data_IF_139276420048
#
_entry.id   IF_139276420048
#
_cell.length_a   1.000
_cell.length_b   1.000
_cell.length_c   1.000
_cell.angle_alpha   90.00
_cell.angle_beta   90.00
_cell.angle_gamma   90.00
#
_symmetry.space_group_name_H-M   'P 1'
#
loop_
_entity.id
_entity.type
_entity.pdbx_description
1 polymer ?
#
# COMPACT_ATOMS: atom_id res chain seq x y z
N UNK A 1 2.60 -5.87 32.50
CA UNK A 1 1.73 -4.61 31.87
C UNK A 1 1.42 -5.41 30.41
N UNK A 2 -0.01 -5.18 30.14
CA UNK A 2 -0.68 -5.69 28.63
C UNK A 2 0.71 -5.33 27.77
N UNK A 3 0.38 -6.25 26.85
CA UNK A 3 1.57 -6.03 25.65
C UNK A 3 0.71 -5.48 24.51
N UNK A 4 1.64 -4.21 23.90
CA UNK A 4 1.19 -3.56 22.82
C UNK A 4 2.07 -3.62 21.28
N UNK A 5 1.20 -3.31 20.50
CA UNK A 5 2.07 -2.66 19.26
C UNK A 5 1.18 -1.35 18.81
N UNK A 6 2.48 -0.67 18.34
CA UNK A 6 1.90 1.04 17.80
C UNK A 6 1.95 0.53 16.06
N UNK A 7 0.62 0.77 15.52
CA UNK A 7 0.69 1.05 14.57
C UNK A 7 0.73 2.99 14.03
N UNK A 8 0.93 3.40 12.94
CA UNK A 8 1.20 4.94 12.81
C UNK A 8 1.11 4.66 11.34
N UNK A 9 -0.04 4.53 10.47
CA UNK A 9 -0.38 5.04 9.14
C UNK A 9 -0.14 6.71 8.64
N UNK A 10 -0.49 7.16 7.20
CA UNK A 10 -0.36 7.75 7.02
C UNK A 10 -1.72 8.08 6.84
N UNK A 11 -1.90 9.75 6.72
CA UNK A 11 -3.23 9.73 6.57
C UNK A 11 -4.31 9.49 5.79
N UNK A 12 -4.08 9.32 4.02
CA UNK A 12 -5.09 8.60 3.21
C UNK A 12 -5.44 7.37 3.66
N UNK A 13 -6.42 7.42 3.32
CA UNK A 13 -8.13 6.07 3.95
C UNK A 13 -7.02 4.96 3.67
N UNK A 14 -6.48 4.83 2.46
CA UNK A 14 -5.56 3.10 1.76
C UNK A 14 -4.61 3.08 3.03
N UNK A 15 -4.40 3.56 3.50
CA UNK A 15 -2.80 3.75 4.47
C UNK A 15 -3.53 3.18 5.98
N UNK A 16 -5.00 3.48 6.37
CA UNK A 16 -5.32 3.72 7.71
C UNK A 16 -5.93 1.90 7.71
N UNK A 17 -6.68 2.10 6.27
CA UNK A 17 -7.09 0.66 6.35
C UNK A 17 -6.12 -0.59 6.08
N UNK A 18 -5.02 -0.57 5.48
CA UNK A 18 -3.92 -1.09 5.60
C UNK A 18 -3.34 -1.56 7.28
N UNK A 19 -3.13 -0.95 7.50
CA UNK A 19 -2.49 -1.03 8.89
C UNK A 19 -3.85 -1.49 10.13
N UNK A 20 -5.02 -0.82 9.74
CA UNK A 20 -6.28 -1.93 10.63
C UNK A 20 -6.46 -3.80 10.21
N UNK A 21 -6.31 -3.52 8.94
CA UNK A 21 -6.23 -5.45 8.45
C UNK A 21 -4.93 -5.64 8.55
N UNK A 22 -3.53 -5.06 8.88
CA UNK A 22 -2.49 -5.80 9.82
C UNK A 22 -2.86 -5.55 11.34
N UNK A 23 -3.20 -5.03 11.98
CA UNK A 23 -3.99 -4.99 13.53
C UNK A 23 -4.59 -6.35 13.46
N UNK A 24 -5.82 -6.51 12.57
CA UNK A 24 -6.67 -7.55 12.96
C UNK A 24 -5.67 -9.05 12.65
N UNK A 25 -5.11 -8.69 11.58
CA UNK A 25 -3.84 -10.34 11.53
C UNK A 25 -3.23 -10.20 12.79
N UNK A 26 -2.68 -9.55 13.60
CA UNK A 26 -1.59 -9.53 14.65
C UNK A 26 -2.95 -10.08 15.56
N UNK A 27 -3.86 -9.52 15.62
CA UNK A 27 -4.53 -10.31 16.51
C UNK A 27 -5.59 -11.77 16.54
N UNK A 28 -5.36 -12.01 15.60
CA UNK A 28 -5.97 -13.47 14.80
C UNK A 28 -4.66 -14.61 15.74
N UNK A 29 -3.08 -14.00 15.48
CA UNK A 29 -2.19 -14.75 16.17
C UNK A 29 -1.98 -14.34 17.50
N UNK A 30 -2.29 -13.61 17.63
CA UNK A 30 -2.06 -12.77 19.03
C UNK A 30 -3.24 -12.24 19.54
N UNK A 31 -4.44 -13.05 20.57
CA UNK A 31 -5.24 -12.42 20.92
C UNK A 31 -5.36 -11.26 21.92
N UNK A 32 -4.12 -11.83 23.30
CA UNK A 32 -3.98 -10.87 23.94
C UNK A 32 -3.30 -10.01 23.65
N UNK A 33 -2.82 -9.64 22.16
CA UNK A 33 -2.48 -8.26 22.02
C UNK A 33 -3.19 -7.00 22.14
N UNK A 34 -2.95 -5.61 22.35
CA UNK A 34 -3.54 -4.28 22.30
C UNK A 34 -2.62 -3.87 21.26
N UNK A 35 -3.24 -3.50 20.19
CA UNK A 35 -3.13 -2.68 18.84
C UNK A 35 -3.34 -1.00 19.05
N UNK A 36 -2.79 -0.29 19.22
CA UNK A 36 -2.78 1.16 19.22
C UNK A 36 -2.35 1.94 17.76
N UNK A 37 -3.21 2.58 17.05
CA UNK A 37 -3.47 3.61 16.44
C UNK A 37 -3.38 4.72 16.36
N UNK A 38 -2.36 5.27 16.36
CA UNK A 38 -1.70 7.21 15.84
C UNK A 38 -2.78 7.52 14.43
N UNK A 39 -3.35 8.53 14.82
CA UNK A 39 -4.58 9.01 14.06
C UNK A 39 -3.59 10.54 13.43
N UNK A 40 -3.12 11.42 12.69
CA UNK A 40 -2.65 12.42 12.18
C UNK A 40 -3.54 13.13 12.12
N UNK A 41 -4.00 14.21 12.15
CA UNK A 41 -4.99 15.37 11.80
C UNK A 41 -4.49 16.06 10.96
N UNK A 42 -4.81 15.84 9.51
CA UNK A 42 -4.18 16.92 9.11
C UNK A 42 -5.30 18.16 8.11
N UNK A 43 -4.60 19.52 7.83
CA UNK A 43 -4.89 20.61 7.40
C UNK A 43 -5.55 20.64 5.81
N UNK A 44 -5.91 19.82 5.46
CA UNK A 44 -5.83 19.53 4.36
C UNK A 44 -7.18 18.28 3.97
N UNK A 45 -7.78 18.62 2.98
CA UNK A 45 -8.77 17.38 2.44
C UNK A 45 -8.38 15.78 2.71
N UNK A 46 -8.50 14.91 3.03
CA UNK A 46 -8.14 14.22 3.42
C UNK A 46 -9.25 12.56 2.97
N UNK A 47 -10.21 12.97 2.89
CA UNK A 47 -11.64 12.08 3.44
C UNK A 47 -12.16 12.22 4.74
N UNK A 48 -13.41 11.42 4.81
CA UNK A 48 -13.76 11.13 6.15
C UNK A 48 -13.03 9.88 6.48
N UNK A 49 -12.37 9.55 7.72
CA UNK A 49 -12.18 8.45 8.09
C UNK A 49 -12.82 8.05 9.30
N UNK A 50 -13.63 9.13 9.65
CA UNK A 50 -14.56 8.65 11.15
C UNK A 50 -15.27 7.99 11.35
N UNK A 51 -15.92 7.43 10.02
CA UNK A 51 -17.35 6.41 10.01
C UNK A 51 -16.40 4.96 10.25
N UNK A 52 -15.17 4.42 9.54
CA UNK A 52 -14.98 3.53 9.55
C UNK A 52 -13.80 3.42 10.71
N UNK A 53 -13.20 4.50 11.30
CA UNK A 53 -12.69 4.57 12.87
C UNK A 53 -13.72 4.30 13.71
N UNK A 54 -14.73 4.31 13.65
CA UNK A 54 -15.74 4.46 14.64
C UNK A 54 -16.17 2.67 14.57
N UNK A 55 -16.86 2.36 13.30
CA UNK A 55 -16.80 1.35 13.02
C UNK A 55 -15.60 0.12 13.92
N UNK A 56 -14.42 0.00 13.38
CA UNK A 56 -13.06 -0.55 13.46
C UNK A 56 -13.60 -0.75 15.43
N UNK A 57 -13.74 0.60 15.89
CA UNK A 57 -13.12 0.52 17.78
C UNK A 57 -14.81 -0.48 17.97
N UNK A 58 -16.10 0.07 17.65
CA UNK A 58 -17.14 -0.28 18.24
C UNK A 58 -17.04 -1.77 18.12
N UNK A 59 -16.44 -2.66 16.67
CA UNK A 59 -16.36 -3.87 16.61
C UNK A 59 -15.41 -4.97 17.23
N UNK A 60 -14.01 -4.30 17.66
CA UNK A 60 -12.90 -5.00 17.93
C UNK A 60 -12.17 -3.74 18.95
N UNK A 61 -12.32 -4.12 20.18
CA UNK A 61 -12.06 -3.05 21.33
C UNK A 61 -10.54 -3.03 21.93
N UNK A 62 -10.19 -4.49 21.28
CA UNK A 62 -8.37 -4.47 21.27
C UNK A 62 -8.08 -3.27 20.34
N UNK A 63 -8.49 -2.95 19.30
CA UNK A 63 -7.79 -2.14 18.77
C UNK A 63 -8.47 -0.84 18.88
N UNK A 64 -7.09 0.46 19.41
CA UNK A 64 -7.69 1.30 20.23
C UNK A 64 -7.06 2.63 18.82
N UNK A 65 -7.48 4.01 19.09
CA UNK A 65 -7.63 5.08 17.82
C UNK A 65 -6.88 6.05 18.69
N UNK A 66 -5.99 6.54 18.52
CA UNK A 66 -5.60 7.88 18.92
C UNK A 66 -5.05 9.26 18.10
N UNK A 67 -6.32 9.90 18.31
CA UNK A 67 -6.11 11.29 17.43
C UNK A 67 -5.16 12.83 18.02
N UNK A 68 -3.95 12.20 17.72
CA UNK A 68 -2.95 13.06 17.87
C UNK A 68 -3.59 14.70 17.44
N UNK A 69 -3.10 15.77 17.81
CA UNK A 69 -3.37 17.34 17.27
C UNK A 69 -2.96 17.94 16.29
N UNK A 70 -3.84 18.45 15.59
CA UNK A 70 -3.43 18.90 13.94
C UNK A 70 -1.69 19.97 14.82
N UNK A 71 -1.21 19.76 13.90
CA UNK A 71 0.19 20.52 13.36
C UNK A 71 -0.18 21.50 12.07
N UNK A 72 0.22 22.79 12.68
CA UNK A 72 0.88 24.13 11.73
C UNK A 72 1.31 23.69 10.60
N UNK A 73 0.85 23.73 9.19
CA UNK A 73 2.19 23.59 8.20
C UNK A 73 2.85 24.79 8.13
N UNK A 74 3.98 25.30 7.51
CA UNK A 74 4.76 26.44 6.69
C UNK A 74 3.56 26.63 5.55
N UNK A 75 3.77 27.88 4.68
CA UNK A 75 2.44 28.05 3.35
C UNK A 75 3.61 27.45 2.60
N UNK A 76 3.92 26.41 1.84
CA UNK A 76 4.29 25.83 0.73
C UNK A 76 3.81 25.92 -0.39
N UNK A 77 4.25 25.84 -1.48
CA UNK A 77 3.14 25.83 -2.57
C UNK A 77 4.25 25.52 -3.72
N UNK A 78 3.84 23.77 -3.17
CA UNK A 78 3.86 22.23 -3.97
C UNK A 78 3.25 21.79 -4.87
N UNK A 79 3.26 21.07 -5.82
CA UNK A 79 2.65 20.54 -6.93
C UNK A 79 2.46 19.02 -5.94
N UNK A 80 3.24 18.60 -5.34
CA UNK A 80 3.16 17.19 -5.02
C UNK A 80 2.05 17.29 -3.42
N UNK A 81 1.96 16.20 -3.64
CA UNK A 81 0.79 15.88 -2.24
C UNK A 81 1.29 15.02 -1.38
N UNK A 82 2.72 14.33 -1.72
CA UNK A 82 3.30 13.81 -0.83
C UNK A 82 4.42 14.47 -0.21
N UNK A 83 4.68 15.77 -0.05
CA UNK A 83 5.81 16.66 0.50
C UNK A 83 5.05 17.07 1.83
N UNK A 84 3.00 17.71 1.35
CA UNK A 84 2.59 17.74 2.64
C UNK A 84 2.72 17.07 3.43
N UNK A 85 2.35 15.76 3.15
CA UNK A 85 2.37 14.30 3.92
C UNK A 85 3.54 14.09 4.89
N UNK A 86 4.61 14.44 4.14
CA UNK A 86 5.87 14.10 4.75
C UNK A 86 6.37 15.46 5.61
N UNK A 87 5.69 16.46 5.43
CA UNK A 87 6.03 17.58 6.55
C UNK A 87 5.08 17.34 7.66
N UNK A 88 3.74 17.14 7.30
CA UNK A 88 2.41 16.66 8.69
C UNK A 88 3.30 15.52 9.48
N UNK A 89 3.72 14.52 9.07
CA UNK A 89 3.71 13.41 9.64
C UNK A 89 5.19 13.53 10.45
N UNK A 90 6.26 14.38 9.92
CA UNK A 90 7.70 14.84 10.42
C UNK A 90 7.79 15.72 11.27
N UNK A 91 6.33 16.95 11.36
CA UNK A 91 6.09 17.85 12.50
C UNK A 91 4.97 17.05 13.42
N UNK A 92 4.44 16.34 13.05
CA UNK A 92 4.28 15.14 14.37
C UNK A 92 4.83 14.79 15.43
N UNK A 93 6.08 14.11 14.56
CA UNK A 93 7.03 13.35 15.89
C UNK A 93 6.91 13.73 17.14
N UNK A 94 6.39 15.13 17.21
CA UNK A 94 6.79 15.70 19.24
C UNK A 94 5.70 15.03 19.97
N UNK A 95 4.37 14.97 19.13
CA UNK A 95 3.30 14.16 19.68
C UNK A 95 3.19 12.55 19.43
N UNK A 96 3.51 12.02 18.32
CA UNK A 96 3.69 11.01 18.37
C UNK A 96 4.66 10.10 19.79
N UNK A 97 6.10 11.12 19.85
CA UNK A 97 6.58 10.69 21.66
C UNK A 97 6.12 10.86 22.80
N UNK A 98 5.33 11.66 22.62
CA UNK A 98 4.14 11.57 23.77
C UNK A 98 2.85 11.20 23.86
N UNK A 99 2.14 10.90 22.52
CA UNK A 99 1.78 9.24 23.05
C UNK A 99 2.02 8.36 23.31
N UNK A 100 3.05 7.46 22.25
CA UNK A 100 3.93 6.50 22.70
C UNK A 100 4.64 6.35 24.13
N UNK A 101 4.98 7.43 25.13
CA UNK A 101 5.23 7.66 26.64
C UNK A 101 3.97 7.69 27.29
N UNK A 102 2.26 8.06 26.97
CA UNK A 102 1.48 7.75 27.29
C UNK A 102 0.65 6.27 27.59
N UNK A 103 0.89 5.43 26.17
CA UNK A 103 0.75 4.24 26.03
C UNK A 103 1.65 3.46 26.66
N UNK A 104 2.69 4.26 27.10
CA UNK A 104 3.72 2.79 27.91
C UNK A 104 3.48 2.60 29.05
N UNK A 105 2.79 4.01 29.88
CA UNK A 105 2.58 3.61 31.72
C UNK A 105 1.62 2.56 31.78
N UNK A 106 0.90 2.13 30.76
CA UNK A 106 0.18 0.87 30.78
C UNK A 106 0.29 -0.30 29.94
N UNK A 107 1.19 0.06 29.03
CA UNK A 107 1.54 -1.46 28.20
C UNK A 107 2.89 -1.05 27.60
N UNK A 108 3.64 -2.96 27.92
CA UNK A 108 4.79 -3.26 27.17
C UNK A 108 4.96 -2.89 25.64
N UNK A 109 5.58 -1.57 24.92
CA UNK A 109 5.14 -1.63 23.39
C UNK A 109 6.34 -2.31 22.49
N UNK A 110 6.28 -3.45 22.43
CA UNK A 110 7.18 -4.54 21.60
C UNK A 110 7.47 -3.80 19.91
N UNK A 111 6.91 -2.97 19.52
CA UNK A 111 7.12 -2.26 18.56
C UNK A 111 6.40 -1.10 18.20
N UNK A 112 7.17 0.15 17.18
CA UNK A 112 5.91 0.68 16.43
C UNK A 112 6.10 0.56 14.98
N UNK A 113 5.27 0.29 14.06
CA UNK A 113 5.17 -0.41 13.02
C UNK A 113 4.82 1.28 12.11
N UNK A 114 5.56 1.81 11.18
CA UNK A 114 5.18 2.99 10.32
C UNK A 114 5.06 2.41 9.15
N UNK A 115 4.30 3.43 8.46
CA UNK A 115 4.60 3.46 6.73
C UNK A 115 5.32 3.95 5.83
N UNK A 116 5.15 4.16 5.11
CA UNK A 116 6.41 4.68 4.21
C UNK A 116 6.93 6.11 4.33
N UNK A 117 5.21 6.95 4.18
CA UNK A 117 5.72 8.55 4.64
C UNK A 117 5.84 8.57 5.67
N UNK A 118 5.43 7.62 7.27
CA UNK A 118 5.62 7.71 8.24
C UNK A 118 7.15 7.47 8.92
N UNK A 119 8.13 7.26 8.02
CA UNK A 119 9.36 6.62 7.99
C UNK A 119 10.05 7.37 9.61
N UNK A 120 10.29 8.95 9.42
CA UNK A 120 10.22 9.86 10.36
C UNK A 120 10.44 9.79 11.74
N UNK A 121 9.15 8.68 11.96
CA UNK A 121 8.49 8.10 13.09
C UNK A 121 9.89 7.07 14.57
N UNK A 122 10.62 6.65 13.23
CA UNK A 122 11.95 5.62 13.41
C UNK A 122 12.93 6.44 14.61
N UNK A 123 13.35 7.77 14.81
CA UNK A 123 14.15 8.29 15.51
C UNK A 123 13.57 8.63 16.31
N UNK A 124 12.29 8.92 16.66
CA UNK A 124 11.53 8.54 17.79
C UNK A 124 11.18 7.33 18.83
N UNK A 125 10.93 6.34 17.86
CA UNK A 125 11.18 4.79 18.01
C UNK A 125 12.54 4.09 18.67
N UNK A 126 13.41 5.23 18.33
CA UNK A 126 14.72 4.87 18.62
C UNK A 126 15.51 5.46 19.86
N UNK A 127 15.28 6.72 20.00
CA UNK A 127 14.92 7.76 21.27
C UNK A 127 14.41 6.69 22.35
N UNK A 128 13.26 6.16 22.00
CA UNK A 128 12.39 5.49 23.40
C UNK A 128 13.31 4.20 23.07
N UNK A 129 14.36 3.83 23.19
CA UNK A 129 14.47 2.16 22.52
C UNK A 129 13.36 0.86 22.30
N UNK A 130 12.33 2.00 21.53
CA UNK A 130 11.14 1.26 21.09
C UNK A 130 11.66 0.17 19.66
N UNK A 131 11.54 -0.86 19.37
CA UNK A 131 11.68 -1.43 17.71
C UNK A 131 10.73 -1.08 16.99
N UNK A 132 11.36 0.09 15.83
CA UNK A 132 10.99 0.46 14.81
C UNK A 132 10.82 -0.49 13.59
N UNK A 133 9.29 -0.61 12.49
CA UNK A 133 9.47 -1.60 11.56
C UNK A 133 9.05 -0.33 10.65
N UNK A 134 9.12 -0.94 9.24
CA UNK A 134 7.71 -0.60 8.01
C UNK A 134 6.97 -1.57 7.62
N UNK A 135 5.67 -0.92 7.02
CA UNK A 135 4.90 -1.76 6.47
C UNK A 135 4.69 -0.93 5.51
N UNK A 136 4.61 -2.12 4.56
CA UNK A 136 4.77 -1.48 2.78
C UNK A 136 3.04 -2.15 2.55
N UNK A 137 2.27 -1.35 2.55
CA UNK A 137 0.80 -1.40 1.70
C UNK A 137 0.85 -2.26 0.28
N UNK A 138 2.30 -2.04 0.19
CA UNK A 138 2.46 -2.41 -1.38
C UNK A 138 3.17 -3.81 -1.41
N UNK A 139 3.50 -4.15 -2.96
CA UNK A 139 4.42 -5.45 -2.84
C UNK A 139 5.80 -5.04 -2.80
N UNK A 140 6.65 -6.46 -2.94
CA UNK A 140 7.85 -6.81 -2.85
C UNK A 140 8.68 -5.82 -3.76
N UNK A 141 8.09 -5.59 -5.32
CA UNK A 141 8.63 -5.15 -6.21
C UNK A 141 9.15 -3.62 -5.93
N UNK A 142 7.92 -2.85 -5.15
CA UNK A 142 8.21 -1.67 -4.86
C UNK A 142 9.21 -1.23 -3.72
N UNK A 143 9.40 -2.20 -3.13
CA UNK A 143 9.98 -2.12 -1.58
C UNK A 143 11.65 -2.58 -2.29
N UNK A 144 11.69 -3.49 -3.19
CA UNK A 144 13.09 -3.92 -3.97
C UNK A 144 13.22 -2.45 -4.52
N UNK A 145 12.61 -1.67 -5.37
CA UNK A 145 12.87 -0.12 -5.82
C UNK A 145 13.56 0.74 -4.96
N UNK A 146 13.10 0.99 -3.90
CA UNK A 146 13.02 2.01 -3.07
C UNK A 146 14.53 1.56 -1.96
N UNK A 147 14.66 0.43 -1.76
CA UNK A 147 15.85 -0.36 -1.40
C UNK A 147 17.13 0.22 -2.34
N UNK A 148 17.07 -0.03 -3.45
CA UNK A 148 18.18 0.08 -4.29
C UNK A 148 18.25 2.15 -4.88
N UNK A 149 16.86 2.42 -4.49
CA UNK A 149 16.93 4.10 -5.08
C UNK A 149 18.08 5.23 -4.06
N UNK A 150 19.22 4.63 -3.06
CA UNK A 150 20.07 5.46 -2.79
C UNK A 150 20.98 5.40 -3.77
N UNK A 151 21.11 3.94 -4.18
CA UNK A 151 22.20 3.70 -5.15
C UNK A 151 21.99 4.11 -6.52
N UNK A 152 20.63 4.27 -7.02
CA UNK A 152 20.39 5.11 -7.85
C UNK A 152 21.05 6.57 -8.04
N UNK A 153 20.04 7.02 -6.75
CA UNK A 153 20.99 8.50 -6.87
C UNK A 153 22.69 8.85 -6.72
N UNK A 154 23.16 7.86 -5.82
CA UNK A 154 24.56 7.96 -5.88
C UNK A 154 25.23 7.59 -7.32
N UNK A 155 25.02 6.98 -8.46
CA UNK A 155 25.18 6.92 -8.92
C UNK A 155 25.19 7.35 -10.49
N UNK A 156 23.98 8.15 -10.03
CA UNK A 156 23.45 9.35 -11.43
C UNK A 156 23.69 10.86 -10.90
N UNK A 157 23.58 11.51 -12.12
CA UNK A 157 24.17 13.06 -11.18
C UNK A 157 22.96 14.02 -12.06
N UNK A 158 22.00 13.40 -13.08
CA UNK A 158 20.98 14.01 -13.67
C UNK A 158 19.45 13.50 -12.99
N UNK A 159 18.38 14.11 -13.37
CA UNK A 159 16.83 13.68 -12.60
C UNK A 159 16.32 12.18 -13.69
N UNK A 160 15.45 11.92 -13.06
CA UNK A 160 15.24 10.67 -13.90
C UNK A 160 14.36 10.69 -15.01
N UNK A 161 13.89 11.55 -14.95
CA UNK A 161 13.06 12.23 -16.19
C UNK A 161 13.52 12.81 -17.74
N UNK A 162 14.94 13.15 -17.85
CA UNK A 162 16.25 13.64 -18.23
C UNK A 162 16.80 12.41 -18.50
N UNK A 163 16.75 11.12 -18.02
CA UNK A 163 17.98 9.79 -18.73
C UNK A 163 17.83 9.09 -19.79
N UNK A 164 16.62 9.54 -19.89
CA UNK A 164 15.79 8.45 -21.09
C UNK A 164 16.22 6.81 -21.50
N UNK A 165 16.98 6.42 -19.88
CA UNK A 165 17.65 4.66 -20.00
C UNK A 165 16.61 4.26 -19.08
N UNK A 166 16.82 2.46 -19.75
CA UNK A 166 16.22 1.84 -18.66
C UNK A 166 16.95 1.34 -17.10
N UNK A 167 16.51 1.41 -16.09
CA UNK A 167 17.13 1.82 -14.90
C UNK A 167 17.17 -0.01 -14.51
N UNK A 168 17.88 -0.68 -13.86
CA UNK A 168 18.36 -2.25 -13.63
C UNK A 168 18.59 -2.41 -12.49
N UNK A 169 17.02 -2.55 -11.83
CA UNK A 169 17.00 -2.77 -10.56
C UNK A 169 17.54 -4.16 -10.26
N UNK A 170 17.87 -4.55 -9.25
CA UNK A 170 17.42 -6.27 -8.66
C UNK A 170 16.31 -6.69 -7.65
N UNK A 171 15.96 -7.76 -8.77
CA UNK A 171 14.25 -8.09 -8.47
C UNK A 171 13.18 -8.31 -8.66
N UNK A 172 13.56 -6.59 -9.84
CA UNK A 172 12.35 -6.32 -11.01
C UNK A 172 12.93 -6.18 -12.55
N UNK A 173 11.81 -6.00 -13.53
CA UNK A 173 12.03 -6.15 -14.39
C UNK A 173 12.55 -4.54 -15.05
N UNK A 174 13.74 -4.25 -16.23
CA UNK A 174 14.50 -3.07 -16.07
C UNK A 174 13.00 -2.06 -15.95
N UNK A 175 13.36 -1.12 -15.85
CA UNK A 175 12.08 0.07 -15.63
C UNK A 175 12.66 1.68 -16.53
N UNK A 176 11.78 1.77 -17.47
CA UNK A 176 12.18 3.23 -18.02
C UNK A 176 12.39 4.39 -16.86
N UNK A 177 12.83 5.06 -17.08
CA UNK A 177 13.42 6.15 -16.27
C UNK A 177 12.75 7.28 -15.87
N UNK A 178 11.52 7.29 -17.01
CA UNK A 178 10.56 7.98 -16.69
C UNK A 178 9.28 7.28 -15.90
N UNK A 179 9.41 6.41 -16.10
CA UNK A 179 8.18 5.40 -15.47
C UNK A 179 8.37 4.70 -13.75
N UNK A 180 9.00 5.54 -13.11
CA UNK A 180 9.61 5.55 -11.90
C UNK A 180 8.40 6.67 -11.11
N UNK A 181 8.20 6.53 -10.17
CA UNK A 181 6.81 7.37 -9.30
C UNK A 181 7.58 8.44 -9.48
N UNK A 182 6.44 9.28 -9.93
CA UNK A 182 6.26 10.73 -10.10
C UNK A 182 7.00 11.34 -9.13
N UNK A 183 7.09 11.86 -7.78
CA UNK A 183 8.08 12.00 -6.99
C UNK A 183 9.01 12.34 -6.90
N UNK A 184 9.89 11.06 -7.66
CA UNK A 184 10.99 11.02 -7.66
C UNK A 184 11.62 11.11 -9.10
N UNK A 185 10.67 11.48 -9.93
CA UNK A 185 11.57 11.79 -11.14
C UNK A 185 12.37 13.11 -11.21
N UNK A 186 12.36 14.22 -11.10
CA UNK A 186 13.34 15.10 -10.98
C UNK A 186 14.17 15.43 -9.00
N UNK A 187 15.24 15.20 -9.65
CA UNK A 187 16.45 15.25 -8.16
C UNK A 187 16.47 16.79 -7.20
N UNK A 188 16.10 17.38 -8.09
CA UNK A 188 15.58 18.63 -6.80
C UNK A 188 14.42 19.62 -6.46
N UNK A 189 13.53 18.04 -6.81
CA UNK A 189 12.03 18.49 -5.76
C UNK A 189 12.58 18.08 -4.51
N UNK A 190 11.68 18.70 -3.91
CA UNK A 190 11.65 18.38 -2.27
C UNK A 190 10.96 17.12 -1.68
N UNK A 191 10.08 16.48 -2.56
CA UNK A 191 9.48 15.45 -2.61
C UNK A 191 10.52 14.51 -3.04
N UNK A 192 11.79 14.16 -3.76
CA UNK A 192 12.41 13.30 -4.22
C UNK A 192 13.41 13.01 -3.36
N UNK A 193 13.71 14.25 -2.27
CA UNK A 193 14.78 14.11 -1.04
C UNK A 193 14.09 13.42 0.02
N UNK A 194 12.45 13.35 0.32
CA UNK A 194 11.55 13.30 1.35
C UNK A 194 11.48 10.98 1.12
N UNK A 195 11.78 11.44 -0.64
CA UNK A 195 11.66 9.31 -0.62
C UNK A 195 12.95 8.89 -0.60
N UNK A 196 13.92 9.89 -0.99
CA UNK A 196 15.38 9.34 -0.37
C UNK A 196 15.61 8.96 0.93
N UNK A 197 15.35 9.83 1.80
CA UNK A 197 15.22 9.99 2.99
C UNK A 197 14.89 9.13 3.67
N UNK A 198 13.27 8.42 3.34
CA UNK A 198 12.56 7.16 3.51
C UNK A 198 13.49 6.00 3.03
N UNK A 199 13.84 5.77 1.78
CA UNK A 199 14.67 4.66 1.18
C UNK A 199 16.14 4.88 2.42
N UNK A 200 16.49 5.67 3.11
CA UNK A 200 17.71 5.81 3.42
C UNK A 200 17.61 4.75 5.08
N UNK A 201 16.28 5.06 5.66
CA UNK A 201 15.99 4.69 6.90
C UNK A 201 15.73 2.97 6.93
N UNK A 202 15.56 2.78 5.61
CA UNK A 202 14.99 0.96 5.77
C UNK A 202 15.75 -0.09 6.34
N UNK A 203 17.61 0.48 6.63
CA UNK A 203 18.33 -0.13 6.86
C UNK A 203 18.70 -0.29 8.57
N UNK A 204 18.29 0.90 9.06
CA UNK A 204 17.90 1.20 10.53
C UNK A 204 17.06 0.20 11.27
N UNK A 205 15.51 -0.29 10.34
CA UNK A 205 14.88 -0.72 10.92
C UNK A 205 15.02 -2.00 11.32
N UNK A 206 14.17 -2.64 12.38
CA UNK A 206 13.83 -3.61 13.16
C UNK A 206 13.47 -4.92 11.80
N UNK A 207 12.73 -4.41 11.10
CA UNK A 207 12.26 -5.24 10.23
C UNK A 207 10.90 -4.60 9.13
N UNK A 208 10.94 -5.67 7.90
CA UNK A 208 9.87 -5.05 6.65
C UNK A 208 9.13 -5.68 6.51
N UNK A 209 7.99 -5.55 6.82
CA UNK A 209 6.68 -6.25 6.79
C UNK A 209 6.16 -5.82 5.24
N UNK A 210 5.65 -6.51 4.51
CA UNK A 210 5.30 -6.70 3.44
C UNK A 210 3.79 -6.93 2.91
N UNK A 211 2.92 -6.56 1.93
CA UNK A 211 1.62 -6.74 2.02
C UNK A 211 1.72 -7.35 0.52
N UNK A 212 2.63 -8.64 0.71
CA UNK A 212 2.62 -9.86 -0.38
C UNK A 212 2.72 -10.75 0.29
N UNK A 213 3.15 -12.03 -0.78
CA UNK A 213 3.20 -13.08 -0.49
C UNK A 213 4.01 -13.95 -1.52
N UNK A 214 4.89 -14.89 -1.01
CA UNK A 214 6.46 -15.36 -1.55
C UNK A 214 6.00 -15.75 -3.31
N UNK A 215 5.39 -16.30 -3.69
CA UNK A 215 5.32 -17.30 -4.69
C UNK A 215 4.39 -15.87 -5.86
N UNK A 216 3.75 -14.55 -5.13
CA UNK A 216 3.78 -13.69 -6.21
C UNK A 216 4.76 -12.72 -6.80
N UNK A 217 5.64 -12.72 -5.93
CA UNK A 217 6.63 -11.70 -6.15
C UNK A 217 8.07 -12.28 -5.51
N UNK A 218 8.23 -13.79 -5.97
CA UNK A 218 9.14 -14.64 -5.64
C UNK A 218 10.57 -13.90 -6.07
N UNK A 219 10.39 -13.28 -7.26
CA UNK A 219 12.21 -12.84 -7.99
C UNK A 219 11.94 -11.73 -7.08
N UNK A 220 11.76 -10.90 -6.64
CA UNK A 220 11.75 -9.53 -5.99
C UNK A 220 11.81 -9.82 -4.37
N UNK A 221 11.17 -10.95 -3.72
CA UNK A 221 11.18 -11.27 -2.02
C UNK A 221 13.25 -11.91 -2.11
N UNK A 222 13.39 -12.72 -2.82
CA UNK A 222 14.51 -13.49 -2.91
C UNK A 222 15.31 -12.26 -2.99
N UNK A 223 15.75 -11.34 -4.06
CA UNK A 223 16.51 -10.72 -4.32
C UNK A 223 16.48 -9.63 -3.39
N UNK A 224 15.45 -9.23 -2.33
CA UNK A 224 15.66 -8.02 -1.33
C UNK A 224 16.28 -8.42 -0.55
N UNK A 225 15.70 -10.42 -0.40
CA UNK A 225 16.34 -11.45 0.97
C UNK A 225 17.73 -11.05 0.69
N UNK A 226 18.33 -11.72 -0.14
CA UNK A 226 19.85 -12.04 -0.61
C UNK A 226 20.56 -10.63 -0.43
N UNK A 227 19.96 -9.00 0.32
CA UNK A 227 21.01 -8.07 0.55
C UNK A 227 20.87 -7.55 -0.80
N UNK A 228 20.65 -7.96 -2.04
CA UNK A 228 21.15 -7.76 -3.64
C UNK A 228 20.22 -5.97 -4.19
N UNK A 229 19.97 -5.88 -3.52
CA UNK A 229 18.78 -4.66 -3.71
C UNK A 229 19.95 -3.71 -2.51
N UNK A 230 20.57 -3.97 -1.66
CA UNK A 230 21.23 -2.49 -1.12
C UNK A 230 22.32 -3.32 -1.05
N UNK A 231 23.10 -2.92 -1.81
CA UNK A 231 24.63 -3.10 -1.85
C UNK A 231 25.47 -2.70 -0.97
N UNK A 232 25.38 -1.37 -0.10
CA UNK A 232 26.10 -0.94 0.32
C UNK A 232 25.94 -0.77 2.47
N UNK A 233 24.24 -1.69 2.48
CA UNK A 233 23.78 -1.71 3.70
C UNK A 233 23.13 -2.64 4.14
N UNK A 234 22.54 -3.01 5.51
CA UNK A 234 22.46 -4.40 5.54
C UNK A 234 21.09 -4.29 5.10
N UNK A 235 20.65 -5.69 4.49
CA UNK A 235 19.30 -5.69 4.91
C UNK A 235 18.34 -5.83 6.42
N UNK A 236 17.33 -5.26 7.11
CA UNK A 236 16.71 -5.92 7.82
C UNK A 236 16.41 -7.47 7.63
N UNK A 237 15.15 -8.01 8.82
CA UNK A 237 14.14 -9.19 8.72
C UNK A 237 13.26 -8.85 7.48
N UNK A 238 12.80 -9.67 6.63
CA UNK A 238 11.51 -9.02 5.75
C UNK A 238 10.46 -10.01 5.90
N UNK A 239 9.49 -9.39 6.02
CA UNK A 239 7.87 -10.41 6.78
C UNK A 239 7.08 -9.99 5.33
N UNK A 240 6.76 -11.00 4.65
CA UNK A 240 5.58 -10.95 3.32
C UNK A 240 4.55 -11.52 4.41
N UNK A 241 3.83 -11.07 4.27
CA UNK A 241 2.29 -11.09 5.22
C UNK A 241 1.05 -11.09 4.85
N UNK A 242 1.23 -11.27 3.35
CA UNK A 242 -0.04 -11.06 2.61
C UNK A 242 -0.80 -12.21 2.16
N UNK A 243 -2.03 -11.90 1.38
CA UNK A 243 -2.29 -11.00 0.89
C UNK A 243 -3.28 -10.20 2.40
N UNK A 244 -2.86 -9.06 2.81
CA UNK A 244 -3.98 -7.96 3.56
C UNK A 244 -4.83 -7.79 3.11
N UNK A 245 -6.15 -7.85 2.90
CA UNK A 245 -7.72 -7.40 2.48
C UNK A 245 -8.19 -7.23 3.28
N UNK A 246 -9.19 -5.97 3.14
CA UNK A 246 -10.60 -6.09 4.31
C UNK A 246 -11.43 -6.79 3.74
N UNK A 247 -11.32 -8.05 4.39
CA UNK A 247 -12.29 -9.01 4.47
C UNK A 247 -13.91 -8.35 4.98
N UNK A 248 -14.47 -7.39 5.11
CA UNK A 248 -15.67 -6.82 5.73
C UNK A 248 -17.00 -7.62 6.21
N UNK A 249 -17.79 -7.70 6.68
CA UNK A 249 -19.26 -7.82 6.76
C UNK A 249 -20.09 -8.51 5.88
N UNK A 250 -19.68 -10.07 6.11
CA UNK A 250 -20.16 -10.98 5.06
C UNK A 250 -21.62 -11.17 5.78
N UNK A 251 -22.25 -10.18 6.84
CA UNK A 251 -23.95 -10.92 6.77
C UNK A 251 -24.21 -9.97 7.57
N UNK A 252 -23.87 -8.84 7.80
CA UNK A 252 -24.63 -7.43 8.67
C UNK A 252 -24.71 -6.46 7.81
N UNK A 253 -24.02 -6.55 6.80
CA UNK A 253 -24.11 -4.63 6.58
C UNK A 253 -24.87 -4.72 5.44
N UNK A 254 -26.58 -5.46 5.43
CA UNK A 254 -27.60 -5.33 5.00
C UNK A 254 -28.38 -3.89 5.47
N UNK A 255 -28.21 -3.30 5.99
CA UNK A 255 -28.76 -2.22 6.52
C UNK A 255 -28.08 -1.24 6.49
N UNK A 256 -26.65 -1.16 6.30
CA UNK A 256 -25.57 0.24 6.25
C UNK A 256 -25.37 0.50 4.96
N UNK A 257 -25.02 -0.44 3.78
CA UNK A 257 -25.28 -0.28 2.58
C UNK A 257 -26.27 1.15 1.94
N UNK A 258 -25.73 2.20 1.64
CA UNK A 258 -26.48 2.38 0.36
C UNK A 258 -27.36 1.93 -0.66
N UNK A 259 -28.35 2.39 -0.87
CA UNK A 259 -29.67 1.74 -1.74
C UNK A 259 -28.92 1.39 -3.19
N UNK A 260 -27.84 2.56 -4.07
CA UNK A 260 -27.38 2.57 -5.23
C UNK A 260 -26.34 1.01 -5.06
N UNK A 261 -25.87 1.15 -3.95
CA UNK A 261 -24.28 -0.46 -3.77
C UNK A 261 -25.14 -1.19 -3.47
N UNK A 262 -26.55 -1.73 -3.23
CA UNK A 262 -27.73 -2.99 -3.14
C UNK A 262 -28.08 -3.28 -4.22
N UNK A 263 -28.38 -2.47 -5.32
CA UNK A 263 -28.96 -2.45 -6.48
C UNK A 263 -27.84 -3.06 -7.36
N UNK A 264 -26.63 -2.26 -7.61
CA UNK A 264 -25.34 -2.44 -7.89
C UNK A 264 -25.32 -3.89 -8.01
N UNK A 265 -25.18 -4.69 -7.06
CA UNK A 265 -25.20 -6.21 -6.57
C UNK A 265 -26.16 -6.99 -7.38
N UNK A 266 -27.59 -6.89 -6.91
CA UNK A 266 -28.56 -7.12 -7.32
C UNK A 266 -28.18 -7.29 -8.58
N UNK A 267 -28.37 -5.62 -9.57
CA UNK A 267 -27.84 -6.14 -10.83
C UNK A 267 -26.70 -7.08 -11.44
N UNK A 268 -25.69 -7.11 -10.60
CA UNK A 268 -24.21 -8.20 -10.75
C UNK A 268 -24.87 -9.38 -10.80
N UNK A 269 -25.86 -9.90 -9.55
CA UNK A 269 -26.08 -11.34 -9.69
C UNK A 269 -27.16 -11.80 -10.69
N UNK A 270 -27.41 -10.54 -11.43
CA UNK A 270 -28.58 -11.18 -12.48
C UNK A 270 -27.31 -11.54 -13.98
N UNK A 271 -26.29 -11.10 -13.93
CA UNK A 271 -25.33 -11.34 -15.18
C UNK A 271 -25.35 -12.84 -15.32
N UNK A 272 -24.68 -13.58 -16.63
CA UNK A 272 -24.03 -14.52 -16.67
C UNK A 272 -22.20 -14.50 -16.10
N UNK A 273 -22.07 -15.53 -15.10
CA UNK A 273 -21.23 -15.39 -14.61
C UNK A 273 -19.57 -15.55 -15.58
N UNK A 274 -19.24 -14.40 -14.80
CA UNK A 274 -18.06 -14.28 -15.62
C UNK A 274 -17.83 -13.31 -17.02
N UNK A 275 -19.46 -12.64 -17.25
CA UNK A 275 -19.43 -11.32 -18.16
C UNK A 275 -19.26 -10.12 -17.91
N UNK A 276 -19.13 -9.72 -16.51
CA UNK A 276 -18.71 -8.44 -16.14
C UNK A 276 -17.54 -7.93 -15.99
N UNK A 277 -17.13 -6.69 -16.46
CA UNK A 277 -15.66 -6.42 -16.01
C UNK A 277 -16.41 -5.13 -14.87
N UNK A 278 -15.03 -4.83 -14.19
CA UNK A 278 -15.05 -4.24 -12.97
C UNK A 278 -13.62 -3.23 -13.29
N UNK A 279 -13.82 -2.25 -13.57
CA UNK A 279 -13.14 -0.78 -14.03
C UNK A 279 -13.19 0.29 -13.24
N UNK A 280 -12.02 0.59 -12.21
CA UNK A 280 -12.51 2.35 -11.68
C UNK A 280 -10.73 2.57 -11.25
N UNK A 281 -10.65 3.55 -10.66
CA UNK A 281 -9.23 4.11 -10.82
C UNK A 281 -9.09 4.24 -9.16
N UNK A 282 -9.45 3.94 -8.64
CA UNK A 282 -9.49 4.22 -6.54
C UNK A 282 -9.85 5.76 -6.48
N UNK A 283 -9.66 5.86 -4.98
CA UNK A 283 -10.25 7.33 -4.91
C UNK A 283 -9.58 8.62 -5.37
N UNK A 284 -8.42 8.69 -5.57
CA UNK A 284 -7.52 9.43 -6.88
C UNK A 284 -7.70 9.84 -8.06
N UNK A 285 -7.93 8.70 -8.58
CA UNK A 285 -8.29 8.67 -9.90
C UNK A 285 -9.03 9.93 -10.21
N UNK A 286 -8.18 10.90 -11.26
CA UNK A 286 -9.02 12.08 -12.04
C UNK A 286 -8.95 11.93 -13.13
N UNK A 287 -10.06 12.15 -13.96
CA UNK A 287 -9.62 12.40 -15.39
C UNK A 287 -9.76 13.36 -16.23
N UNK A 288 -9.70 13.85 -17.40
CA UNK A 288 -10.50 14.84 -17.80
C UNK A 288 -11.39 14.54 -18.67
N UNK A 289 -12.64 15.32 -18.66
CA UNK A 289 -13.89 14.52 -19.45
C UNK A 289 -13.78 14.00 -21.03
N UNK A 290 -12.66 14.57 -21.22
CA UNK A 290 -12.22 14.13 -22.68
C UNK A 290 -12.00 12.98 -22.73
N UNK A 291 -11.25 12.44 -21.44
CA UNK A 291 -10.54 10.72 -21.58
C UNK A 291 -11.66 10.11 -20.82
N UNK A 292 -12.60 10.37 -19.99
CA UNK A 292 -14.15 9.86 -19.68
C UNK A 292 -15.12 9.49 -21.00
N UNK A 293 -14.71 10.09 -21.86
CA UNK A 293 -15.55 9.89 -22.90
C UNK A 293 -15.15 8.73 -23.52
N UNK A 294 -13.79 8.91 -23.60
CA UNK A 294 -12.95 7.82 -24.51
C UNK A 294 -13.27 6.52 -24.12
N UNK A 295 -13.43 6.50 -22.45
CA UNK A 295 -13.30 5.16 -22.22
C UNK A 295 -15.10 4.92 -21.92
N UNK A 296 -15.82 5.89 -21.99
CA UNK A 296 -17.10 5.37 -22.10
C UNK A 296 -17.31 4.54 -23.28
N UNK A 297 -17.02 5.27 -24.69
CA UNK A 297 -17.19 4.65 -26.13
C UNK A 297 -16.68 3.96 -26.51
N UNK A 298 -15.45 3.56 -25.73
CA UNK A 298 -14.58 1.59 -26.34
C UNK A 298 -15.14 0.96 -25.16
N UNK A 299 -16.01 1.40 -24.21
CA UNK A 299 -16.87 0.47 -23.35
C UNK A 299 -17.70 0.14 -24.04
N UNK A 300 -18.29 0.75 -24.62
CA UNK A 300 -19.93 0.69 -25.12
C UNK A 300 -19.40 -0.39 -26.12
N UNK A 301 -18.64 0.10 -27.40
CA UNK A 301 -18.32 -0.35 -28.42
C UNK A 301 -17.97 -1.80 -28.02
N UNK A 302 -17.26 -1.77 -27.21
CA UNK A 302 -16.70 -3.70 -26.99
C UNK A 302 -18.10 -4.43 -26.53
N UNK A 303 -19.38 -4.14 -26.37
CA UNK A 303 -20.39 -4.92 -26.03
C UNK A 303 -20.71 -5.61 -25.28
N UNK A 304 -19.64 -5.29 -23.92
CA UNK A 304 -19.60 -5.82 -22.28
C UNK A 304 -20.44 -4.89 -21.42
N UNK A 305 -20.40 -6.05 -20.15
CA UNK A 305 -21.59 -5.40 -19.02
C UNK A 305 -20.27 -4.42 -17.94
N UNK A 306 -20.79 -3.64 -17.49
CA UNK A 306 -19.49 -3.69 -16.90
C UNK A 306 -19.93 -2.30 -15.00
N UNK A 307 -19.23 -3.07 -14.35
CA UNK A 307 -19.12 -2.09 -13.22
C UNK A 307 -17.52 -1.77 -13.03
N UNK A 308 -17.37 -0.86 -11.68
CA UNK A 308 -16.17 -0.15 -11.39
C UNK A 308 -15.23 -0.18 -10.49
N UNK A 309 -13.67 -0.63 -10.51
CA UNK A 309 -13.17 -1.36 -9.62
C UNK A 309 -11.73 -1.75 -10.20
N UNK A 310 -10.27 -2.08 -9.34
CA UNK A 310 -9.14 -2.34 -10.30
C UNK A 310 -8.36 -3.29 -9.11
N UNK A 311 -6.60 -3.76 -9.66
CA UNK A 311 -5.99 -4.13 -10.62
C UNK A 311 -4.87 -4.85 -9.69
N UNK A 312 -4.09 -5.54 -10.86
CA UNK A 312 -3.24 -6.53 -10.34
C UNK A 312 -1.93 -7.12 -11.33
N UNK A 313 -2.18 -6.61 -12.38
CA UNK A 313 -1.36 -7.19 -14.04
C UNK A 313 -2.02 -8.47 -14.02
N UNK A 314 -2.83 -8.81 -13.56
CA UNK A 314 -4.03 -9.55 -14.04
C UNK A 314 -5.21 -9.36 -15.01
N UNK A 315 -4.40 -8.31 -16.07
CA UNK A 315 -4.73 -7.44 -16.81
C UNK A 315 -3.99 -7.52 -18.22
N UNK A 316 -4.51 -7.00 -19.62
CA UNK A 316 -3.65 -6.37 -20.38
C UNK A 316 -3.71 -5.00 -20.26
N UNK A 317 -2.29 -4.83 -20.75
CA UNK A 317 -1.66 -3.02 -20.53
C UNK A 317 -2.74 -2.32 -22.23
N UNK A 318 -3.11 -1.04 -21.30
CA UNK A 318 -3.36 0.14 -22.47
C UNK A 318 -2.58 0.29 -23.14
N UNK A 319 -2.62 1.25 -24.44
CA UNK A 319 -1.49 1.77 -25.30
C UNK A 319 -2.54 3.15 -25.06
N UNK A 320 -1.43 3.83 -24.42
CA UNK A 320 -1.43 5.50 -24.30
C UNK A 320 -0.43 6.42 -25.28
N UNK A 321 -1.44 7.61 -26.55
CA UNK A 321 -0.65 8.55 -26.72
C UNK A 321 0.81 8.66 -25.85
N UNK A 322 1.32 9.92 -26.79
CA UNK A 322 2.59 10.78 -25.92
C UNK A 322 1.97 11.67 -24.37
N UNK A 323 0.80 11.97 -24.92
CA UNK A 323 0.11 12.45 -23.99
C UNK A 323 -0.69 11.94 -22.74
N UNK A 324 -0.41 11.00 -22.69
CA UNK A 324 -1.30 9.99 -21.85
C UNK A 324 -2.48 9.59 -22.34
N UNK A 325 -3.12 9.84 -23.57
CA UNK A 325 -4.44 9.88 -23.71
C UNK A 325 -4.65 8.44 -24.42
N UNK A 326 -5.99 7.45 -23.86
CA UNK A 326 -6.30 5.86 -24.35
C UNK A 326 -7.40 6.85 -24.89
N UNK A 327 -7.56 6.32 -26.31
CA UNK A 327 -8.35 6.11 -27.40
C UNK A 327 -9.98 5.20 -26.74
N UNK A 328 -10.97 5.37 -26.97
CA UNK A 328 -11.83 4.60 -26.99
C UNK A 328 -11.48 3.08 -28.46
N UNK A 329 -11.49 2.85 -29.06
CA UNK A 329 -10.44 1.74 -29.63
C UNK A 329 -9.42 1.09 -28.77
N UNK A 330 -8.47 1.86 -28.03
CA UNK A 330 -7.72 0.86 -27.66
C UNK A 330 -8.69 0.52 -26.33
N UNK A 331 -9.40 1.04 -25.91
CA UNK A 331 -10.20 0.45 -24.29
C UNK A 331 -11.08 -0.84 -25.27
N UNK A 332 -12.04 -0.78 -25.92
CA UNK A 332 -12.89 -1.52 -26.90
C UNK A 332 -12.07 -2.63 -27.31
N UNK A 333 -10.57 -2.88 -27.76
CA UNK A 333 -9.47 -3.58 -28.27
C UNK A 333 -9.13 -4.13 -26.87
N UNK A 334 -8.94 -3.49 -25.65
CA UNK A 334 -8.34 -4.37 -24.65
C UNK A 334 -9.85 -5.01 -23.76
N UNK A 335 -10.80 -4.68 -23.66
CA UNK A 335 -11.58 -5.40 -23.73
C UNK A 335 -12.20 -6.65 -23.97
N UNK A 336 -12.17 -6.41 -24.99
CA UNK A 336 -12.74 -7.46 -26.42
C UNK A 336 -11.17 -8.71 -26.10
N UNK A 337 -10.14 -7.86 -26.11
CA UNK A 337 -8.65 -9.07 -25.28
C UNK A 337 -9.16 -9.51 -24.34
N UNK A 338 -9.79 -8.66 -23.47
CA UNK A 338 -9.33 -9.29 -21.80
C UNK A 338 -10.57 -10.87 -21.64
N UNK A 339 -11.84 -10.58 -22.57
CA UNK A 339 -13.01 -10.77 -22.51
C UNK A 339 -13.28 -11.94 -23.45
N UNK A 340 -12.62 -12.10 -24.89
CA UNK A 340 -13.05 -12.91 -25.75
C UNK A 340 -12.10 -13.51 -26.53
N UNK A 341 -10.48 -13.04 -26.07
CA UNK A 341 -9.42 -13.63 -26.72
C UNK A 341 -8.56 -15.29 -25.87
N UNK A 342 -7.74 -15.81 -26.83
CA UNK A 342 -7.02 -16.89 -25.84
C UNK A 342 -6.30 -16.33 -24.73
N UNK A 343 -5.59 -14.88 -25.24
CA UNK A 343 -4.85 -14.43 -24.10
C UNK A 343 -5.36 -14.14 -23.00
N UNK A 344 -6.53 -13.03 -22.86
CA UNK A 344 -7.52 -13.49 -22.24
C UNK A 344 -8.19 -14.15 -21.22
N UNK A 345 -8.06 -14.95 -21.97
CA UNK A 345 -8.72 -16.94 -21.19
C UNK A 345 -7.46 -17.39 -20.16
N UNK A 346 -6.11 -17.31 -20.86
CA UNK A 346 -5.00 -17.44 -20.24
C UNK A 346 -4.61 -16.19 -18.77
N UNK A 347 -5.14 -15.19 -19.50
CA UNK A 347 -4.99 -14.16 -18.03
C UNK A 347 -5.83 -14.55 -16.94
N UNK A 348 -6.93 -14.70 -17.31
CA UNK A 348 -8.29 -14.95 -16.15
C UNK A 348 -7.42 -17.09 -15.53
N UNK A 349 -7.36 -17.57 -15.90
CA UNK A 349 -6.76 -18.54 -15.53
C UNK A 349 -5.19 -18.62 -14.71
N UNK A 350 -4.54 -17.98 -15.20
CA UNK A 350 -3.24 -17.09 -13.78
C UNK A 350 -3.96 -16.57 -13.23
N UNK A 351 -4.87 -15.77 -13.22
CA UNK A 351 -6.02 -15.14 -11.74
C UNK A 351 -6.07 -15.89 -10.77
N UNK A 352 -6.88 -17.22 -11.78
CA UNK A 352 -7.44 -18.12 -10.58
C UNK A 352 -6.61 -19.23 -9.73
N UNK A 353 -5.00 -19.50 -10.98
CA UNK A 353 -4.06 -20.07 -10.15
C UNK A 353 -3.45 -18.68 -8.81
N UNK A 354 -3.49 -17.83 -9.35
CA UNK A 354 -3.25 -16.90 -8.05
C UNK A 354 -3.87 -16.77 -7.34
N UNK A 355 -5.14 -16.64 -7.08
CA UNK A 355 -6.41 -16.50 -5.92
C UNK A 355 -5.87 -17.89 -4.94
N UNK A 356 -5.23 -18.79 -5.65
CA UNK A 356 -5.26 -20.30 -5.28
C UNK A 356 -3.84 -20.16 -4.32
N UNK A 357 -3.01 -19.84 -4.65
CA UNK A 357 -1.65 -19.77 -4.42
C UNK A 357 -1.28 -18.67 -3.00
N UNK A 358 -2.15 -17.38 -2.89
CA UNK A 358 -2.88 -16.63 -1.65
C UNK A 358 -3.21 -17.31 -1.07
N UNK A 359 -4.30 -18.21 -1.16
CA UNK A 359 -5.27 -18.84 0.16
C UNK A 359 -4.37 -20.17 0.14
N UNK A 360 -2.85 -20.88 -0.17
CA UNK A 360 -2.43 -21.62 0.19
C UNK A 360 -1.27 -20.44 1.42
N UNK A 361 -0.97 -19.43 0.87
CA UNK A 361 0.12 -18.32 1.67
C UNK A 361 -0.50 -18.49 2.97
N UNK A 362 -1.96 -18.11 2.91
CA UNK A 362 -2.89 -17.54 4.12
C UNK A 362 -3.08 -18.63 5.45
N UNK A 363 -3.05 -20.04 4.83
CA UNK A 363 -3.64 -20.97 5.43
C UNK A 363 -2.74 -21.63 6.74
N UNK A 364 -3.02 -22.48 7.45
CA UNK A 364 -2.11 -22.71 8.05
C UNK A 364 -0.85 -23.96 7.85
N UNK A 365 0.34 -23.11 8.31
CA UNK A 365 1.55 -23.50 7.65
C UNK A 365 2.11 -22.62 6.52
N UNK A 366 0.94 -22.12 5.80
CA UNK A 366 1.21 -21.29 4.75
C UNK A 366 2.30 -20.02 5.01
N UNK A 367 3.48 -19.85 4.00
CA UNK A 367 3.90 -18.72 3.85
C UNK A 367 3.99 -17.11 4.45
N UNK A 368 2.93 -17.05 4.43
CA UNK A 368 2.84 -15.72 4.99
C UNK A 368 2.30 -16.05 6.41
N UNK A 369 1.56 -16.88 6.82
CA UNK A 369 1.25 -17.73 8.07
C UNK A 369 2.82 -17.31 8.66
N UNK A 370 3.85 -18.40 8.69
CA UNK A 370 5.14 -18.65 8.54
C UNK A 370 5.84 -17.36 8.92
N UNK A 371 5.84 -15.98 7.94
CA UNK A 371 6.11 -14.75 8.23
C UNK A 371 5.64 -13.97 9.11
N UNK A 372 4.11 -14.20 9.40
CA UNK A 372 3.73 -13.91 10.53
C UNK A 372 4.01 -13.88 11.93
N UNK A 373 4.41 -15.42 12.26
CA UNK A 373 4.94 -16.28 13.67
C UNK A 373 6.29 -15.67 13.64
N UNK A 374 7.11 -15.59 12.56
CA UNK A 374 8.14 -15.04 12.96
C UNK A 374 8.35 -13.39 13.19
N UNK A 375 7.48 -13.03 12.63
CA UNK A 375 7.45 -11.18 12.81
C UNK A 375 7.07 -11.16 14.48
N UNK A 376 6.25 -12.06 14.74
CA UNK A 376 5.15 -12.22 16.46
C UNK A 376 6.87 -12.64 16.97
N UNK A 377 7.31 -13.32 16.65
CA UNK A 377 8.51 -14.02 17.41
C UNK A 377 9.53 -13.21 17.73
N UNK A 378 9.91 -12.36 17.12
CA UNK A 378 10.90 -10.81 16.75
C UNK A 378 10.53 -10.02 17.75
N UNK A 379 9.57 -10.05 18.67
CA UNK A 379 8.98 -9.38 19.53
C UNK A 379 8.92 -9.79 21.25
N UNK A 380 9.42 -11.20 21.35
CA UNK A 380 9.34 -11.84 22.43
C UNK A 380 10.64 -12.23 23.31
N UNK A 381 11.92 -11.76 21.87
CA UNK A 381 13.64 -11.86 22.62
C UNK A 381 13.82 -10.33 22.44
N UNK A 382 13.13 -9.63 23.52
CA UNK A 382 13.65 -8.53 23.94
C UNK A 382 12.94 -7.71 25.15
#
# INVERSE_FOLDING_TARGET
MERAIVLYPSPPIGHLISMVELGKLLLTHTPSLSVHILITSVPYDSGSTAPYIANVAATIPSIKFHHLPTVTLPSTKTIHHEELTFDVLRLSNPLVREELLSISKNYTVHGLVVDFFCCAALSVAKELNIPGYHFSSSGAGIVAVFFYFPTIHNTTTKSLKDLKTLLHIPGVPPIPSSDMPTPVLDRDDKSYEYFLDSSRSFPESAGIIINTFESLESRAVKTASEGLCMPNDRTPPIYCIGPLIATEGRKNDADTRNGAALDCLKWLDSQPGGSVIFLCFGSLGLFSKEQLKEIAFGLERSGHRILLVEEMKLALPMRESESGFVSATEVEERVRGLMESEEGKLIRERTVGMKIAAKVASSEGGSSRVALSKLVESWKDK
#
